data_IF_710478657988
#
_entry.id   IF_710478657988
#
_cell.length_a   1.000
_cell.length_b   1.000
_cell.length_c   1.000
_cell.angle_alpha   90.00
_cell.angle_beta   90.00
_cell.angle_gamma   90.00
#
_symmetry.space_group_name_H-M   'P 1'
#
loop_
_entity.id
_entity.type
_entity.pdbx_description
1 polymer ?
#
# COMPACT_ATOMS: atom_id res chain seq x y z
N UNK A 1 -18.13 0.51 10.28
CA UNK A 1 -17.10 -0.42 11.38
C UNK A 1 -17.79 -0.01 13.14
N UNK A 2 -18.06 -0.89 13.84
CA UNK A 2 -17.25 -2.44 13.76
C UNK A 2 -17.07 -3.55 12.72
N UNK A 3 -16.40 -3.98 12.94
CA UNK A 3 -16.50 -5.64 12.16
C UNK A 3 -17.21 -6.69 12.69
N UNK A 4 -17.78 -6.99 12.35
CA UNK A 4 -19.16 -8.27 12.99
C UNK A 4 -18.39 -9.92 12.79
N UNK A 5 -17.64 -9.96 11.88
CA UNK A 5 -17.02 -11.18 11.18
C UNK A 5 -15.76 -10.75 10.10
N UNK A 6 -15.06 -11.46 9.94
CA UNK A 6 -13.63 -10.95 9.03
C UNK A 6 -14.13 -12.14 7.88
N UNK A 7 -13.71 -11.76 6.72
CA UNK A 7 -14.12 -12.13 5.18
C UNK A 7 -13.10 -13.56 5.23
N UNK A 8 -10.93 -13.12 5.35
CA UNK A 8 -10.51 -14.17 5.79
C UNK A 8 -10.11 -14.27 3.51
N UNK A 9 -8.97 -15.28 3.99
CA UNK A 9 -8.10 -15.36 2.91
C UNK A 9 -9.04 -15.66 1.89
N UNK A 10 -9.93 -16.70 2.65
CA UNK A 10 -11.02 -17.32 1.60
C UNK A 10 -11.68 -16.45 0.39
N UNK A 11 -12.00 -14.75 0.97
CA UNK A 11 -13.01 -13.38 0.11
C UNK A 11 -11.28 -13.45 -1.18
N UNK A 12 -10.61 -13.19 -0.53
CA UNK A 12 -9.70 -12.57 -1.33
C UNK A 12 -8.81 -13.28 -2.29
N UNK A 13 -9.06 -14.78 -1.83
CA UNK A 13 -8.73 -15.76 -3.38
C UNK A 13 -10.08 -15.84 -3.98
N UNK A 14 -11.12 -15.98 -4.13
CA UNK A 14 -12.48 -15.68 -4.23
C UNK A 14 -12.44 -14.42 -5.68
N UNK A 15 -12.43 -13.66 -5.12
CA UNK A 15 -12.54 -12.38 -5.81
C UNK A 15 -11.65 -12.07 -6.52
N UNK A 16 -10.41 -12.47 -6.19
CA UNK A 16 -9.25 -12.37 -6.94
C UNK A 16 -9.34 -13.03 -8.18
N UNK A 17 -9.50 -14.69 -8.02
CA UNK A 17 -10.19 -15.63 -9.56
C UNK A 17 -11.47 -14.81 -10.16
N UNK A 18 -12.23 -14.53 -9.80
CA UNK A 18 -13.56 -14.28 -10.31
C UNK A 18 -13.32 -13.76 -11.11
N UNK A 19 -12.39 -12.05 -10.42
CA UNK A 19 -11.77 -10.90 -11.58
C UNK A 19 -10.65 -11.70 -12.50
N UNK A 20 -9.94 -12.15 -12.46
CA UNK A 20 -8.85 -13.04 -13.73
C UNK A 20 -10.22 -13.63 -14.66
N UNK A 21 -10.42 -14.71 -14.22
CA UNK A 21 -11.40 -15.41 -15.17
C UNK A 21 -12.45 -14.46 -15.92
N UNK A 22 -13.11 -13.42 -15.50
CA UNK A 22 -14.01 -12.92 -16.33
C UNK A 22 -13.09 -11.66 -17.29
N UNK A 23 -12.05 -10.97 -16.31
CA UNK A 23 -10.88 -10.38 -17.31
C UNK A 23 -10.59 -11.33 -18.46
N UNK A 24 -9.85 -12.48 -18.27
CA UNK A 24 -9.64 -13.35 -19.75
C UNK A 24 -10.24 -13.82 -20.43
N UNK A 25 -11.36 -14.47 -19.81
CA UNK A 25 -12.85 -14.75 -20.90
C UNK A 25 -14.05 -13.90 -21.55
N UNK A 26 -13.47 -12.62 -20.60
CA UNK A 26 -14.00 -11.12 -21.69
C UNK A 26 -13.23 -10.82 -22.30
N UNK A 27 -11.47 -11.20 -22.79
CA UNK A 27 -10.94 -10.16 -23.47
C UNK A 27 -10.68 -8.80 -22.86
N UNK A 28 -10.79 -8.62 -21.50
CA UNK A 28 -10.51 -7.13 -21.26
C UNK A 28 -9.80 -6.80 -20.22
N UNK A 29 -8.68 -8.18 -19.92
CA UNK A 29 -7.70 -8.26 -18.79
C UNK A 29 -7.14 -6.60 -18.67
N UNK A 30 -6.69 -5.97 -20.01
CA UNK A 30 -6.14 -4.91 -19.53
C UNK A 30 -6.93 -3.96 -19.27
N UNK A 31 -8.36 -3.44 -19.83
CA UNK A 31 -8.63 -3.01 -19.20
C UNK A 31 -9.01 -3.20 -17.32
N UNK A 32 -9.43 -4.25 -17.08
CA UNK A 32 -9.56 -4.80 -16.03
C UNK A 32 -8.30 -5.04 -14.59
N UNK A 33 -6.92 -4.64 -15.32
CA UNK A 33 -5.91 -4.17 -14.50
C UNK A 33 -5.68 -2.87 -14.38
N UNK A 34 -6.48 -1.93 -15.15
CA UNK A 34 -6.23 -0.05 -14.77
C UNK A 34 -7.66 -0.06 -13.76
N UNK A 35 -8.51 -0.80 -13.49
CA UNK A 35 -9.60 -1.03 -12.17
C UNK A 35 -8.82 -1.14 -10.95
N UNK A 36 -7.62 -2.02 -11.02
CA UNK A 36 -6.60 -2.69 -9.98
C UNK A 36 -5.70 -1.56 -9.55
N UNK A 37 -5.52 -0.31 -10.41
CA UNK A 37 -4.36 0.47 -10.09
C UNK A 37 -4.00 0.92 -8.69
N UNK A 38 -4.73 1.03 -8.08
CA UNK A 38 -4.54 0.75 -6.03
C UNK A 38 -3.95 -0.04 -4.98
N UNK A 39 -4.53 -1.93 -6.11
CA UNK A 39 -4.12 -2.96 -5.48
C UNK A 39 -2.11 -3.02 -5.95
N UNK A 40 -2.51 -2.92 -7.50
CA UNK A 40 -1.22 -2.42 -8.26
C UNK A 40 0.29 -1.43 -7.20
N UNK A 41 -0.63 -0.37 -7.17
CA UNK A 41 0.53 0.65 -6.45
C UNK A 41 0.59 -0.30 -5.05
N UNK A 42 -0.15 -0.49 -4.27
CA UNK A 42 -0.32 -1.54 -2.99
C UNK A 42 1.03 -2.03 -2.89
N UNK A 43 0.58 -2.59 -4.24
CA UNK A 43 1.96 -4.27 -4.53
C UNK A 43 3.24 -3.61 -4.69
N UNK A 44 3.55 -2.38 -5.58
CA UNK A 44 4.67 -2.03 -5.65
C UNK A 44 5.62 -1.30 -4.89
N UNK A 45 4.56 -0.67 -3.91
CA UNK A 45 5.37 0.16 -2.60
C UNK A 45 5.65 -1.11 -1.73
N UNK A 46 4.99 -2.41 -1.46
CA UNK A 46 4.78 -3.63 -1.09
C UNK A 46 6.31 -4.21 -1.50
N UNK A 47 7.10 -3.99 -2.58
CA UNK A 47 8.08 -5.22 -3.15
C UNK A 47 9.19 -4.91 -2.19
N UNK A 48 9.56 -4.21 -1.67
CA UNK A 48 10.61 -3.89 -0.88
C UNK A 48 10.74 -4.89 0.30
N UNK A 49 9.45 -4.96 0.80
CA UNK A 49 9.52 -5.93 2.31
C UNK A 49 8.98 -7.27 1.65
N UNK A 50 8.30 -7.38 0.28
CA UNK A 50 7.85 -9.14 0.07
C UNK A 50 9.01 -9.67 -0.04
N UNK A 51 10.10 -9.04 -0.94
CA UNK A 51 11.10 -10.19 -1.28
C UNK A 51 12.12 -9.62 -0.44
N UNK A 52 11.77 -8.79 0.80
CA UNK A 52 12.71 -8.98 2.07
C UNK A 52 14.12 -8.65 1.97
N UNK A 53 14.09 -7.43 1.04
CA UNK A 53 15.15 -6.63 0.71
C UNK A 53 14.91 -5.62 2.01
N UNK A 54 14.02 -5.59 2.87
CA UNK A 54 13.90 -4.89 3.82
C UNK A 54 13.44 -5.41 5.23
N UNK A 55 13.44 -5.43 6.33
CA UNK A 55 12.62 -6.39 7.07
C UNK A 55 11.26 -6.38 7.09
N UNK A 56 10.64 -7.57 6.56
CA UNK A 56 8.95 -7.95 6.66
C UNK A 56 8.64 -8.28 7.90
N UNK A 57 7.59 -7.73 8.52
CA UNK A 57 7.33 -8.65 9.93
C UNK A 57 5.97 -9.14 9.01
N UNK A 58 5.55 -10.10 10.13
CA UNK A 58 4.25 -11.00 10.08
C UNK A 58 2.89 -10.28 9.47
N UNK A 59 2.67 -9.04 10.31
CA UNK A 59 1.80 -7.99 10.21
C UNK A 59 2.02 -6.54 9.70
N UNK A 60 1.40 -6.36 8.85
CA UNK A 60 1.66 -4.62 8.63
C UNK A 60 0.61 -3.86 8.38
N UNK A 61 -0.31 -4.12 9.09
CA UNK A 61 -1.54 -3.53 9.77
C UNK A 61 -1.52 -2.40 10.73
N UNK A 62 -2.01 -0.91 10.69
CA UNK A 62 -2.05 0.02 11.32
C UNK A 62 -2.03 -0.52 12.74
N UNK A 63 -1.36 0.99 14.11
CA UNK A 63 -1.00 0.60 14.85
C UNK A 63 -2.36 0.35 15.95
N UNK A 64 -3.50 0.19 16.88
CA UNK A 64 -4.44 0.98 17.07
C UNK A 64 -3.95 1.88 18.58
N UNK A 65 -3.83 3.10 18.65
CA UNK A 65 -3.56 4.22 19.49
C UNK A 65 -4.91 3.99 20.54
N UNK A 66 -5.03 3.67 21.58
CA UNK A 66 -6.44 2.62 22.67
C UNK A 66 -6.64 4.37 23.12
N UNK A 67 -5.70 5.37 23.87
CA UNK A 67 -6.37 6.65 24.35
C UNK A 67 -6.91 7.26 23.49
N UNK A 68 -6.35 7.72 21.53
CA UNK A 68 -7.18 8.00 20.66
C UNK A 68 -8.18 7.85 20.06
N UNK A 69 -8.01 6.60 19.88
CA UNK A 69 -9.11 5.99 19.46
C UNK A 69 -8.30 5.64 17.99
N UNK A 70 -7.38 6.07 17.43
CA UNK A 70 -6.87 6.36 16.30
C UNK A 70 -5.74 5.52 15.83
N UNK A 71 -5.61 5.00 14.25
CA UNK A 71 -4.43 4.37 13.85
C UNK A 71 -3.33 5.27 13.59
N UNK A 72 -2.50 5.00 13.96
CA UNK A 72 -0.79 5.40 13.73
C UNK A 72 -0.37 4.17 12.92
N UNK A 73 0.25 4.95 12.13
CA UNK A 73 1.37 4.19 10.95
C UNK A 73 1.82 2.91 11.70
N UNK A 74 2.11 1.74 10.90
CA UNK A 74 3.18 1.14 11.88
C UNK A 74 4.57 0.96 11.38
N UNK A 75 5.45 0.54 12.33
CA UNK A 75 7.10 0.74 12.17
C UNK A 75 7.89 -0.42 11.95
N UNK A 76 8.66 -0.84 11.49
CA UNK A 76 9.49 -1.95 11.72
C UNK A 76 10.93 -1.13 11.72
N UNK A 77 11.81 -2.17 12.77
CA UNK A 77 12.38 -1.64 13.21
C UNK A 77 14.06 -2.47 13.29
N UNK A 78 14.99 -2.25 12.41
CA UNK A 78 16.04 -3.31 12.64
C UNK A 78 17.90 -2.20 12.25
N UNK A 79 18.49 -3.34 12.83
CA UNK A 79 20.22 -2.48 12.63
C UNK A 79 20.69 -2.03 11.19
N UNK A 80 21.50 -0.94 11.18
CA UNK A 80 21.78 -0.54 9.88
C UNK A 80 22.84 -1.44 8.69
N UNK A 81 23.40 -2.36 9.96
CA UNK A 81 24.65 -2.73 9.51
C UNK A 81 23.80 -4.37 8.16
N UNK A 82 22.54 -4.72 8.81
CA UNK A 82 21.52 -5.63 8.37
C UNK A 82 21.31 -5.29 6.63
N UNK A 83 21.06 -4.30 6.68
CA UNK A 83 20.75 -3.64 5.28
C UNK A 83 21.65 -3.88 3.80
N UNK A 84 21.22 -4.31 3.34
CA UNK A 84 21.97 -4.50 1.85
C UNK A 84 21.92 -3.37 0.82
N UNK A 85 23.24 -2.95 0.27
CA UNK A 85 22.96 -1.05 -0.66
C UNK A 85 21.26 -1.48 -1.74
N UNK A 86 20.80 -2.45 -1.95
CA UNK A 86 19.86 -2.62 -3.07
C UNK A 86 18.78 -1.99 -1.86
N UNK A 87 18.37 -2.53 -0.79
CA UNK A 87 17.66 -1.98 0.18
C UNK A 87 17.59 -0.84 0.99
N UNK A 88 18.90 -0.31 0.90
CA UNK A 88 19.11 1.07 0.76
C UNK A 88 18.77 2.55 0.09
N UNK A 89 19.13 1.59 -0.89
CA UNK A 89 18.71 2.75 -2.53
C UNK A 89 17.16 3.00 -2.56
N UNK A 90 16.69 1.81 -2.03
CA UNK A 90 15.22 1.91 -2.09
C UNK A 90 14.29 2.45 -1.43
N UNK A 91 14.86 2.35 0.35
CA UNK A 91 14.61 2.96 1.08
C UNK A 91 14.88 4.28 1.10
N UNK A 92 16.34 5.26 0.24
CA UNK A 92 16.05 6.34 0.04
C UNK A 92 15.13 7.02 -0.96
N UNK A 93 14.88 6.21 -2.22
CA UNK A 93 14.44 6.74 -2.76
C UNK A 93 12.37 6.86 -2.31
N UNK A 94 12.16 5.80 -1.66
CA UNK A 94 10.68 5.81 -0.83
C UNK A 94 10.54 7.11 0.01
N UNK A 95 11.89 7.20 0.90
CA UNK A 95 11.85 8.65 1.82
C UNK A 95 12.10 10.14 0.85
N UNK A 96 12.56 10.01 0.21
CA UNK A 96 12.63 11.03 -0.69
C UNK A 96 11.01 11.62 -0.81
N UNK A 97 10.38 10.53 -1.63
CA UNK A 97 8.93 10.85 -2.04
C UNK A 97 7.94 10.89 -1.00
N UNK A 98 8.62 10.92 0.03
CA UNK A 98 7.42 11.08 1.93
C UNK A 98 6.78 10.24 1.29
N UNK A 99 7.23 8.79 0.78
CA UNK A 99 5.49 7.95 1.36
C UNK A 99 5.81 7.34 2.55
N UNK A 100 7.28 7.25 2.75
CA UNK A 100 7.99 6.22 4.15
C UNK A 100 8.02 7.74 5.53
N UNK A 101 7.83 7.30 6.47
CA UNK A 101 8.87 7.78 8.06
C UNK A 101 10.04 6.87 7.82
N UNK A 102 10.78 7.78 8.17
CA UNK A 102 12.16 7.23 7.82
C UNK A 102 12.81 7.95 9.30
N UNK A 103 13.54 7.19 10.78
CA UNK A 103 13.97 7.66 11.62
C UNK A 103 15.47 6.76 11.75
N UNK A 104 16.35 7.50 12.00
CA UNK A 104 17.73 7.16 12.50
C UNK A 104 17.63 7.81 14.53
N UNK A 105 18.14 5.86 14.96
CA UNK A 105 17.95 6.71 16.59
C UNK A 105 18.90 5.67 16.86
N UNK A 106 19.51 5.83 17.84
CA UNK A 106 20.71 4.78 18.94
C UNK A 106 19.79 4.19 19.60
N UNK A 107 20.13 2.83 20.20
CA UNK A 107 19.58 2.41 20.78
C UNK A 107 20.54 2.24 22.26
N UNK A 108 19.72 1.35 23.55
CA UNK A 108 20.75 1.79 24.43
C UNK A 108 22.17 0.93 24.60
N UNK A 109 22.40 0.20 23.36
CA UNK A 109 23.57 -0.45 23.42
C UNK A 109 24.21 0.37 22.78
N UNK A 110 24.43 1.61 22.15
CA UNK A 110 24.89 3.18 21.18
C UNK A 110 25.06 2.20 19.51
N UNK A 111 23.91 1.05 19.21
CA UNK A 111 24.07 0.62 17.87
C UNK A 111 23.28 1.70 17.50
N UNK A 112 23.17 1.66 15.75
CA UNK A 112 22.39 2.80 15.14
C UNK A 112 21.44 1.56 14.47
N UNK A 113 20.26 2.19 15.01
CA UNK A 113 19.06 1.73 14.50
C UNK A 113 18.39 2.07 13.29
N UNK A 114 17.54 1.47 12.72
CA UNK A 114 16.20 2.23 11.58
C UNK A 114 14.82 1.79 11.95
N UNK A 115 14.55 3.19 12.21
CA UNK A 115 12.67 3.10 11.83
C UNK A 115 11.89 3.29 10.71
N UNK A 116 11.28 2.62 10.34
CA UNK A 116 10.76 2.78 9.15
C UNK A 116 9.33 2.30 9.05
N UNK A 117 8.18 3.36 8.47
CA UNK A 117 7.07 2.69 8.41
C UNK A 117 7.10 1.46 7.28
N UNK A 118 5.47 0.86 7.14
CA UNK A 118 5.85 -0.36 6.62
C UNK A 118 5.24 0.17 5.53
N UNK A 119 5.39 -0.48 4.12
CA UNK A 119 5.24 -0.55 2.80
C UNK A 119 3.95 -0.64 2.41
N UNK A 120 3.01 -0.24 2.79
CA UNK A 120 1.90 -0.32 2.44
C UNK A 120 1.43 1.21 2.26
N UNK A 121 -0.44 1.13 1.20
CA UNK A 121 -0.70 2.29 1.00
C UNK A 121 -1.72 2.83 2.14
N UNK A 122 -1.96 1.69 3.02
CA UNK A 122 -2.52 2.23 4.12
C UNK A 122 -1.65 2.90 4.93
N UNK A 123 -0.48 2.53 5.06
CA UNK A 123 0.60 3.22 6.26
C UNK A 123 1.10 4.35 5.23
N UNK A 124 0.87 4.51 3.90
CA UNK A 124 1.17 5.64 3.75
C UNK A 124 0.16 7.18 3.78
N UNK A 125 -1.11 6.47 3.46
CA UNK A 125 -2.67 7.11 3.99
C UNK A 125 -2.00 8.12 5.12
N UNK A 126 -1.64 7.06 6.34
CA UNK A 126 -1.50 7.73 7.32
C UNK A 126 -0.62 8.63 7.70
N UNK A 127 0.91 8.43 7.40
CA UNK A 127 1.84 9.07 7.20
C UNK A 127 1.61 10.62 6.38
N UNK A 128 0.63 10.36 5.41
CA UNK A 128 0.52 11.95 4.58
C UNK A 128 -0.95 12.69 5.81
N UNK A 129 -1.88 11.80 6.12
CA UNK A 129 -2.88 12.85 6.74
C UNK A 129 -2.77 12.35 8.49
N UNK A 130 -1.77 12.09 9.13
CA UNK A 130 -1.63 11.75 10.16
C UNK A 130 -2.47 10.28 10.61
N UNK A 131 -2.69 10.15 12.01
CA UNK A 131 -2.98 9.48 12.38
C UNK A 131 -4.99 9.48 12.44
N UNK A 132 -5.72 8.63 11.75
CA UNK A 132 -7.07 8.52 11.34
C UNK A 132 -7.80 7.62 12.45
N UNK A 133 -9.07 7.58 12.41
CA UNK A 133 -10.17 6.66 13.14
C UNK A 133 -10.44 5.49 11.93
N UNK A 134 -10.63 3.86 12.45
CA UNK A 134 -10.57 3.38 11.50
C UNK A 134 -11.36 3.13 10.35
N UNK A 135 -12.66 3.64 10.51
CA UNK A 135 -13.34 3.84 9.46
C UNK A 135 -13.29 5.06 8.72
N UNK A 136 -12.27 5.92 9.17
CA UNK A 136 -12.57 6.98 8.10
C UNK A 136 -11.03 6.72 7.31
N UNK A 137 -10.64 6.07 7.76
CA UNK A 137 -8.90 5.30 6.86
C UNK A 137 -9.52 4.58 5.89
N UNK A 138 -10.49 3.17 6.33
CA UNK A 138 -11.65 2.37 5.32
C UNK A 138 -12.16 3.27 3.92
N UNK A 139 -12.45 4.52 4.71
CA UNK A 139 -13.73 5.24 3.55
C UNK A 139 -12.48 6.27 2.16
N UNK A 140 -11.58 6.80 3.01
CA UNK A 140 -10.23 7.05 2.11
C UNK A 140 -10.18 5.93 1.55
N UNK A 141 -9.57 4.57 1.45
CA UNK A 141 -8.95 3.90 0.57
C UNK A 141 -10.08 4.10 -0.23
N UNK A 142 -11.35 3.06 -0.22
CA UNK A 142 -12.39 3.37 -1.01
C UNK A 142 -12.56 4.33 -1.73
N UNK A 143 -12.24 5.69 -1.17
CA UNK A 143 -12.52 6.85 -2.56
C UNK A 143 -11.37 6.78 -3.66
N UNK A 144 -9.94 6.87 -2.90
CA UNK A 144 -8.91 6.12 -3.32
C UNK A 144 -8.98 5.13 -4.81
N UNK A 145 -9.85 4.14 -4.19
CA UNK A 145 -10.19 3.05 -5.37
C UNK A 145 -11.36 3.58 -6.60
N UNK A 146 -12.32 4.82 -5.98
CA UNK A 146 -13.14 5.11 -7.12
C UNK A 146 -12.65 6.29 -8.02
N UNK A 147 -11.37 6.96 -7.27
CA UNK A 147 -10.86 8.15 -7.58
C UNK A 147 -9.83 7.59 -8.74
N UNK A 148 -8.81 6.74 -8.37
CA UNK A 148 -7.52 6.07 -9.39
C UNK A 148 -7.97 4.79 -10.09
N UNK A 149 -8.85 4.27 -9.72
CA UNK A 149 -9.33 3.09 -9.97
C UNK A 149 -10.29 2.76 -11.10
N UNK A 150 -11.23 4.06 -10.70
CA UNK A 150 -12.69 3.74 -11.67
C UNK A 150 -12.36 5.09 -12.19
N UNK A 151 -12.44 6.31 -12.05
CA UNK A 151 -12.67 7.77 -12.57
C UNK A 151 -11.43 7.52 -13.92
N UNK A 152 -10.47 7.38 -13.12
CA UNK A 152 -9.21 7.40 -14.19
C UNK A 152 -9.27 6.50 -15.10
N UNK A 153 -9.28 5.15 -15.06
CA UNK A 153 -9.49 3.89 -16.03
C UNK A 153 -10.54 4.33 -16.90
N UNK A 154 -12.04 5.01 -16.68
CA UNK A 154 -13.13 5.42 -17.69
C UNK A 154 -12.49 6.64 -18.42
N UNK A 155 -12.06 7.55 -17.50
CA UNK A 155 -11.40 8.46 -18.65
C UNK A 155 -10.03 7.95 -19.70
N UNK A 156 -9.57 7.25 -19.37
CA UNK A 156 -8.63 6.62 -20.10
C UNK A 156 -8.87 5.89 -21.19
N UNK A 157 -10.24 4.89 -21.11
CA UNK A 157 -11.00 4.23 -22.12
C UNK A 157 -11.93 4.90 -22.84
N UNK A 158 -11.92 5.90 -22.68
CA UNK A 158 -13.40 6.60 -23.18
C UNK A 158 -12.98 8.64 -24.00
N UNK A 159 -11.76 8.71 -23.70
CA UNK A 159 -11.39 10.35 -24.10
C UNK A 159 -9.70 9.75 -24.77
N UNK A 160 -9.11 9.23 -24.04
CA UNK A 160 -7.52 9.16 -24.15
C UNK A 160 -7.07 7.99 -25.54
N UNK A 161 -8.09 6.81 -25.40
CA UNK A 161 -8.07 6.03 -26.78
C UNK A 161 -8.93 6.90 -27.75
N UNK A 162 -9.61 7.45 -27.82
CA UNK A 162 -10.60 8.14 -28.86
C UNK A 162 -9.42 9.46 -29.34
N UNK A 163 -8.51 9.93 -28.65
CA UNK A 163 -7.66 11.02 -28.77
C UNK A 163 -6.60 10.42 -29.95
N UNK A 164 -5.73 9.36 -29.35
CA UNK A 164 -4.86 8.19 -29.61
C UNK A 164 -5.52 7.75 -31.64
N UNK A 165 -6.67 7.15 -31.62
CA UNK A 165 -7.07 6.66 -32.43
C UNK A 165 -7.30 7.62 -33.78
N UNK A 166 -8.10 8.79 -33.43
CA UNK A 166 -8.91 9.78 -34.33
C UNK A 166 -7.77 10.98 -34.80
N UNK A 167 -6.77 10.27 -34.50
CA UNK A 167 -6.03 11.56 -34.96
C UNK A 167 -4.83 10.38 -36.43
#
# INVERSE_FOLDING_TARGET
>A
YPAEIFVGDTLCYFSGMTFAVVGILGHFSKTMLLFFIPQIINFLLSIPQLFHFIPCPRHRLPKLNPELNKLNPSEVEFKKHDLKILGWLMLRFFSIIKFIRYREYLNNDDEIMISTTNFTIINTVLCWCGPLHEETLSRILILIQIVFGTLLTFFIRYYLVKFFYDS
#
